data_IF_287523106261
#
_entry.id   IF_287523106261
#
_cell.length_a   1.000
_cell.length_b   1.000
_cell.length_c   1.000
_cell.angle_alpha   90.00
_cell.angle_beta   90.00
_cell.angle_gamma   90.00
#
_symmetry.space_group_name_H-M   'P 1'
#
loop_
_entity.id
_entity.type
_entity.pdbx_description
1 polymer ?
#
# COMPACT_ATOMS: atom_id res chain seq x y z
N UNK A 1 2.13 -4.61 6.77
CA UNK A 1 3.70 -4.48 5.26
C UNK A 1 4.48 -4.08 6.21
N UNK A 2 4.70 -2.74 6.75
CA UNK A 2 5.78 -1.77 7.15
C UNK A 2 6.97 -2.36 8.46
N UNK A 3 6.18 -3.75 8.77
CA UNK A 3 7.32 -4.23 9.71
C UNK A 3 8.51 -5.62 9.46
N UNK A 4 8.05 -6.37 8.19
CA UNK A 4 8.99 -6.46 7.00
C UNK A 4 9.95 -6.18 6.39
N UNK A 5 10.01 -4.69 5.99
CA UNK A 5 10.55 -4.06 5.54
C UNK A 5 11.45 -3.10 6.34
N UNK A 6 11.22 -2.72 7.69
CA UNK A 6 12.30 -2.21 8.29
C UNK A 6 13.79 -3.27 8.34
N UNK A 7 14.71 -2.08 8.33
CA UNK A 7 16.01 -2.99 7.55
C UNK A 7 16.78 -3.07 9.13
N UNK A 8 17.11 -4.42 9.36
CA UNK A 8 17.58 -5.44 9.97
C UNK A 8 18.87 -5.78 9.51
N UNK A 9 19.79 -5.79 10.17
CA UNK A 9 20.92 -6.05 9.78
C UNK A 9 21.10 -7.78 9.59
N UNK A 10 21.31 -7.71 7.78
CA UNK A 10 21.05 -9.35 7.42
C UNK A 10 20.12 -9.18 6.68
N UNK A 11 18.99 -7.95 6.01
CA UNK A 11 18.26 -8.60 6.13
C UNK A 11 17.89 -7.63 4.00
N UNK A 12 18.11 -8.58 3.21
CA UNK A 12 17.92 -8.15 1.77
C UNK A 12 16.69 -7.42 1.50
N UNK A 13 16.63 -6.61 1.74
CA UNK A 13 15.16 -5.41 1.48
C UNK A 13 14.56 -5.58 0.11
N UNK A 14 15.98 -5.43 -1.15
CA UNK A 14 16.21 -5.04 -2.39
C UNK A 14 15.25 -6.76 -2.77
N UNK A 15 15.95 -8.30 -2.03
CA UNK A 15 15.03 -9.05 -2.86
C UNK A 15 13.83 -9.10 -2.08
N UNK A 16 13.21 -8.82 -0.93
CA UNK A 16 11.97 -8.68 -0.09
C UNK A 16 11.21 -7.78 -1.39
N UNK A 17 11.67 -6.83 -2.09
CA UNK A 17 10.85 -5.48 -2.96
C UNK A 17 10.81 -6.39 -4.09
N UNK A 18 11.86 -7.32 -4.67
CA UNK A 18 11.59 -8.05 -5.82
C UNK A 18 10.41 -9.03 -5.87
N UNK A 19 10.54 -10.02 -4.33
CA UNK A 19 9.60 -10.87 -4.15
C UNK A 19 7.89 -10.34 -4.17
N UNK A 20 7.97 -9.15 -3.81
CA UNK A 20 6.51 -8.32 -3.58
C UNK A 20 6.25 -7.87 -5.24
N UNK A 21 6.89 -7.51 -5.65
CA UNK A 21 6.99 -6.52 -7.17
C UNK A 21 6.15 -8.01 -8.03
N UNK A 22 7.13 -8.80 -7.62
CA UNK A 22 6.98 -10.23 -8.84
C UNK A 22 5.34 -11.00 -8.57
N UNK A 23 5.09 -10.85 -7.29
CA UNK A 23 4.12 -12.16 -6.70
C UNK A 23 2.65 -11.80 -7.41
N UNK A 24 2.21 -12.95 -8.03
CA UNK A 24 0.85 -13.08 -8.80
C UNK A 24 -0.50 -12.14 -8.56
N UNK A 25 -0.32 -12.03 -7.00
CA UNK A 25 -1.45 -11.30 -6.29
C UNK A 25 -0.69 -10.80 -5.44
N UNK A 26 -0.53 -9.24 -4.93
CA UNK A 26 -0.33 -8.25 -3.85
C UNK A 26 -1.03 -8.19 -3.30
N UNK A 27 -1.44 -7.97 -1.88
CA UNK A 27 -2.42 -7.35 -1.04
C UNK A 27 -1.54 -6.46 -0.05
N UNK A 28 -2.38 -4.85 -0.01
CA UNK A 28 -1.39 -3.82 0.58
C UNK A 28 -2.34 -3.59 1.68
N UNK A 29 -1.86 -3.35 2.42
CA UNK A 29 -3.03 -2.98 3.50
C UNK A 29 -2.40 -1.83 4.34
N UNK A 30 -3.47 -0.85 4.70
CA UNK A 30 -3.23 0.42 5.53
C UNK A 30 -2.66 1.24 4.90
N UNK A 31 -2.43 1.39 3.51
CA UNK A 31 -1.77 2.34 2.74
C UNK A 31 -2.42 4.22 2.74
N UNK A 32 -1.11 4.84 3.08
CA UNK A 32 -0.75 6.17 3.65
C UNK A 32 -0.61 6.52 5.07
N UNK A 33 -1.21 5.35 5.92
CA UNK A 33 -1.65 5.51 6.95
C UNK A 33 -0.21 6.04 7.81
N UNK A 34 0.75 5.71 7.56
CA UNK A 34 2.58 5.60 8.06
C UNK A 34 3.49 6.70 7.69
N UNK A 35 3.73 7.37 8.73
CA UNK A 35 5.03 8.64 8.16
C UNK A 35 5.78 7.94 7.25
N UNK A 36 5.64 8.96 6.06
CA UNK A 36 6.22 8.39 4.84
C UNK A 36 7.84 9.17 4.97
N UNK A 37 9.04 8.47 4.90
CA UNK A 37 10.37 8.37 4.64
C UNK A 37 10.66 8.63 3.30
N UNK A 38 11.63 9.34 3.20
CA UNK A 38 11.87 9.14 1.61
C UNK A 38 11.97 7.90 1.24
N UNK A 39 13.03 7.44 1.65
CA UNK A 39 13.40 6.09 1.21
C UNK A 39 11.69 5.14 1.19
N UNK A 40 11.10 5.64 2.27
CA UNK A 40 9.72 4.65 2.42
C UNK A 40 8.76 5.01 1.14
N UNK A 41 8.65 6.29 0.21
CA UNK A 41 8.33 6.80 -0.86
C UNK A 41 9.24 6.33 -1.88
N UNK A 42 10.27 6.17 -2.23
CA UNK A 42 11.20 4.84 -2.89
C UNK A 42 10.47 3.59 -3.78
N UNK A 43 10.65 3.00 -2.32
CA UNK A 43 10.22 1.45 -2.26
C UNK A 43 8.78 1.81 -2.47
N UNK A 44 7.62 2.71 -2.34
CA UNK A 44 6.42 2.55 -2.37
C UNK A 44 6.38 2.77 -3.87
N UNK A 45 6.94 3.86 -4.30
CA UNK A 45 7.25 3.96 -5.86
C UNK A 45 7.80 2.88 -6.69
N UNK A 46 8.65 2.27 -6.80
CA UNK A 46 9.24 1.41 -7.15
C UNK A 46 8.38 0.09 -7.52
N UNK A 47 7.82 -0.47 -5.89
CA UNK A 47 7.15 -1.32 -5.95
C UNK A 47 5.61 -0.97 -7.08
N UNK A 48 5.02 0.03 -6.71
CA UNK A 48 3.83 0.42 -7.46
C UNK A 48 4.20 0.69 -9.28
N UNK A 49 4.82 0.68 -9.29
CA UNK A 49 5.06 0.81 -10.83
C UNK A 49 5.67 0.17 -11.40
N UNK A 50 6.49 -0.81 -10.64
CA UNK A 50 6.83 -2.70 -11.62
C UNK A 50 5.45 -2.84 -11.65
N UNK A 51 4.37 -3.00 -10.71
CA UNK A 51 3.11 -3.99 -10.70
C UNK A 51 2.31 -3.20 -12.03
N UNK A 52 2.33 -1.56 -11.84
CA UNK A 52 1.55 -1.17 -12.82
C UNK A 52 2.09 -1.73 -14.53
N UNK A 53 3.31 -1.69 -14.59
CA UNK A 53 3.80 -1.99 -15.86
C UNK A 53 3.53 -2.96 -16.40
N UNK A 54 3.41 -3.92 -15.45
CA UNK A 54 2.88 -5.41 -15.89
C UNK A 54 2.01 -5.98 -15.38
N UNK A 55 1.22 -4.82 -15.43
CA UNK A 55 -0.79 -5.04 -14.96
C UNK A 55 -0.99 -5.87 -13.72
N UNK A 56 0.03 -6.36 -12.81
CA UNK A 56 -0.07 -7.34 -11.66
C UNK A 56 -1.32 -7.07 -11.35
N UNK A 57 -2.06 -7.89 -10.28
CA UNK A 57 -3.43 -7.55 -9.43
C UNK A 57 -3.05 -7.60 -8.87
N UNK A 58 -3.26 -6.45 -7.97
CA UNK A 58 -3.06 -6.12 -6.71
C UNK A 58 -4.03 -5.27 -6.03
N UNK A 59 -4.44 -5.42 -4.65
CA UNK A 59 -5.23 -5.33 -3.73
C UNK A 59 -4.89 -4.05 -3.05
N UNK A 60 -5.48 -2.88 -2.75
CA UNK A 60 -5.13 -1.74 -1.49
C UNK A 60 -6.64 -1.47 -0.58
N UNK A 61 -6.07 -2.01 0.52
CA UNK A 61 -6.95 -0.78 1.71
C UNK A 61 -5.93 0.41 1.95
N UNK A 62 -7.18 1.15 2.20
CA UNK A 62 -6.36 2.46 3.18
C UNK A 62 -7.99 3.21 3.73
N UNK A 63 -7.25 3.77 4.79
CA UNK A 63 -8.34 4.52 5.51
C UNK A 63 -8.27 6.19 5.41
N UNK A 64 -7.44 6.56 4.53
CA UNK A 64 -6.86 8.00 3.91
C UNK A 64 -8.41 8.06 2.52
N UNK A 65 -8.70 9.16 2.52
CA UNK A 65 -9.70 9.66 1.71
C UNK A 65 -8.91 9.88 0.23
N UNK A 66 -9.96 9.97 -0.82
CA UNK A 66 -9.05 9.85 -1.95
C UNK A 66 -8.19 11.02 -2.43
N UNK A 67 -8.39 12.63 -1.67
CA UNK A 67 -7.80 13.77 -1.64
C UNK A 67 -6.06 12.95 -0.94
N UNK A 68 -6.80 12.90 -0.33
CA UNK A 68 -5.60 13.20 1.37
C UNK A 68 -3.98 11.73 0.90
N UNK A 69 -4.58 10.53 0.32
CA UNK A 69 -4.02 9.26 -0.67
C UNK A 69 -3.15 9.94 -1.40
N UNK A 70 -3.20 11.39 -2.42
CA UNK A 70 -2.01 12.17 -3.06
C UNK A 70 -1.06 12.82 -2.62
N UNK A 71 -1.22 13.31 -1.18
CA UNK A 71 -0.41 14.27 -0.52
C UNK A 71 0.09 12.76 0.29
N UNK A 72 -0.36 12.23 0.84
CA UNK A 72 0.41 10.75 1.46
C UNK A 72 1.34 10.13 0.29
N UNK A 73 1.50 9.60 -0.88
CA UNK A 73 1.81 8.53 -1.76
C UNK A 73 2.74 9.76 -2.69
N UNK A 74 2.59 10.78 -2.77
CA UNK A 74 2.87 11.83 -3.74
C UNK A 74 1.91 11.67 -5.31
N UNK A 75 1.71 12.63 -6.25
CA UNK A 75 1.35 12.59 -7.04
C UNK A 75 1.45 11.37 -7.72
N UNK A 76 2.47 10.69 -8.20
CA UNK A 76 3.11 9.66 -9.69
C UNK A 76 1.99 8.36 -9.01
N UNK A 77 2.38 7.87 -8.06
CA UNK A 77 2.06 6.97 -7.13
C UNK A 77 0.19 7.17 -7.06
N UNK A 78 -0.24 8.05 -6.62
CA UNK A 78 -1.75 8.19 -6.32
C UNK A 78 -1.98 8.24 -7.92
N UNK A 79 -1.70 8.51 -9.05
CA UNK A 79 -2.01 8.54 -10.79
C UNK A 79 -1.82 6.84 -11.16
N UNK A 80 -0.48 6.33 -10.44
CA UNK A 80 -0.92 5.01 -11.26
C UNK A 80 -2.12 4.17 -10.45
N UNK A 81 -1.99 4.55 -9.06
CA UNK A 81 -3.13 3.59 -8.63
C UNK A 81 -4.86 3.99 -9.14
N UNK A 82 -4.82 5.51 -9.24
CA UNK A 82 -6.34 5.63 -9.93
C UNK A 82 -6.36 4.72 -11.15
N UNK A 83 -5.60 4.67 -11.75
CA UNK A 83 -5.70 4.30 -13.53
C UNK A 83 -5.62 2.58 -13.38
N UNK A 84 -5.08 1.89 -12.80
CA UNK A 84 -4.96 0.36 -11.74
C UNK A 84 -5.81 -0.14 -10.85
N UNK A 85 -6.38 0.57 -10.18
CA UNK A 85 -7.62 -0.06 -9.26
C UNK A 85 -8.97 0.32 -9.38
N UNK A 86 -9.61 -0.07 -9.38
CA UNK A 86 -11.37 -0.24 -9.02
C UNK A 86 -11.23 0.59 -7.42
N UNK A 87 -12.15 1.53 -7.36
CA UNK A 87 -12.33 1.68 -5.94
C UNK A 87 -13.37 1.40 -5.28
N UNK A 88 -13.74 0.77 -4.12
CA UNK A 88 -14.80 0.28 -3.26
C UNK A 88 -14.20 1.00 -2.00
N UNK A 89 -15.85 1.95 -1.89
CA UNK A 89 -15.90 2.39 -0.60
C UNK A 89 -16.41 1.78 0.27
N UNK A 90 -15.96 1.60 1.66
CA UNK A 90 -16.45 0.78 2.73
C UNK A 90 -16.90 1.85 3.50
N UNK A 91 -17.97 1.77 4.25
CA UNK A 91 -18.59 2.48 5.01
C UNK A 91 -19.28 1.53 6.07
N UNK A 92 -18.89 2.14 7.38
CA UNK A 92 -19.57 1.07 8.54
C UNK A 92 -19.39 1.71 9.58
N UNK A 93 -20.11 1.26 10.90
CA UNK A 93 -19.33 1.14 12.59
C UNK A 93 -18.13 0.64 12.98
N UNK A 94 -17.18 0.99 13.61
CA UNK A 94 -16.18 0.54 14.01
C UNK A 94 -16.04 -0.98 14.82
N UNK A 95 -15.95 -1.99 14.09
CA UNK A 95 -16.35 -3.16 14.21
C UNK A 95 -15.07 -3.45 15.54
N UNK A 96 -14.22 -3.18 15.74
CA UNK A 96 -13.86 -2.54 17.48
C UNK A 96 -15.11 -2.12 19.02
N UNK A 97 -15.44 -1.32 18.36
CA UNK A 97 -16.44 -0.77 19.75
C UNK A 97 -17.77 -1.13 19.41
N UNK A 98 -17.79 -2.08 19.25
CA UNK A 98 -19.54 -3.43 19.43
C UNK A 98 -19.27 -3.93 19.82
N UNK A 99 -19.10 -3.31 21.04
CA UNK A 99 -19.30 -4.79 22.48
C UNK A 99 -20.63 -5.73 22.15
N UNK A 100 -20.34 -7.01 22.23
CA UNK A 100 -21.45 -8.26 21.80
C UNK A 100 -22.24 -7.45 23.08
N UNK A 101 -23.64 -6.99 22.67
CA UNK A 101 -24.71 -7.54 23.50
C UNK A 101 -25.28 -8.18 24.21
N UNK A 102 -24.74 -9.11 25.36
CA UNK A 102 -25.18 -10.32 25.89
C UNK A 102 -26.33 -10.22 26.05
#
# INVERSE_FOLDING_TARGET
MHARLRPRAGHDAERDLQTLARCPLLLLDDLGTAKTSEWTEELTYRLINHRYEHMLPTLITTNLPTAELRTALGDRVASRLAEMTERVILTGPDRRRTSPTA
#
